data_IF_803802818265
#
_entry.id   IF_803802818265
#
_cell.length_a   1.000
_cell.length_b   1.000
_cell.length_c   1.000
_cell.angle_alpha   90.00
_cell.angle_beta   90.00
_cell.angle_gamma   90.00
#
_symmetry.space_group_name_H-M   'P 1'
#
loop_
_entity.id
_entity.type
_entity.pdbx_description
1 polymer ?
#
# COMPACT_ATOMS: atom_id res chain seq x y z
N UNK A 1 -20.57 11.10 31.44
CA UNK A 1 -19.64 11.16 30.50
C UNK A 1 -19.40 9.67 30.83
N UNK A 2 -20.05 8.69 29.58
CA UNK A 2 -19.45 7.42 29.87
C UNK A 2 -17.92 7.10 28.90
N UNK A 3 -17.02 7.17 29.20
CA UNK A 3 -15.72 6.41 28.87
C UNK A 3 -15.94 5.42 28.05
N UNK A 4 -17.05 4.90 26.60
CA UNK A 4 -16.28 3.73 26.40
C UNK A 4 -15.24 3.83 26.06
N UNK A 5 -14.04 3.18 26.69
CA UNK A 5 -12.83 2.25 26.41
C UNK A 5 -13.20 1.11 25.61
N UNK A 6 -13.01 1.56 24.06
CA UNK A 6 -13.28 0.73 23.26
C UNK A 6 -11.82 0.04 23.35
N UNK A 7 -11.84 -1.66 23.90
CA UNK A 7 -10.82 -2.45 23.87
C UNK A 7 -10.47 -2.31 22.26
N UNK A 8 -8.96 -1.81 22.49
CA UNK A 8 -8.44 -2.01 20.75
C UNK A 8 -8.72 -3.46 20.04
N UNK A 9 -9.63 -3.45 19.44
CA UNK A 9 -9.45 -5.10 18.19
C UNK A 9 -8.24 -5.53 18.28
N UNK A 10 -8.21 -6.68 18.02
CA UNK A 10 -6.73 -7.74 17.80
C UNK A 10 -7.02 -6.77 16.45
N UNK A 11 -5.37 -6.51 16.02
CA UNK A 11 -4.64 -7.02 14.52
C UNK A 11 -4.87 -8.05 14.11
N UNK A 12 -5.40 -7.92 12.61
CA UNK A 12 -6.06 -9.12 11.78
C UNK A 12 -4.67 -9.83 11.66
N UNK A 13 -3.74 -9.46 11.62
CA UNK A 13 -1.90 -10.09 11.52
C UNK A 13 -0.85 -9.51 12.25
N UNK A 14 -0.07 -10.65 12.68
CA UNK A 14 0.69 -10.26 13.49
C UNK A 14 2.14 -8.90 12.98
N UNK A 15 2.32 -9.00 11.35
CA UNK A 15 3.06 -8.13 11.30
C UNK A 15 2.59 -6.82 10.13
N UNK A 16 1.24 -6.15 11.19
CA UNK A 16 0.67 -5.29 10.85
C UNK A 16 1.46 -4.27 12.40
N UNK A 17 1.99 -2.89 12.01
CA UNK A 17 2.11 -1.96 12.95
C UNK A 17 1.14 -1.09 12.91
N UNK A 18 0.45 -0.57 14.01
CA UNK A 18 -0.70 0.49 13.94
C UNK A 18 0.08 1.30 14.75
N UNK A 19 -0.10 2.69 14.24
CA UNK A 19 0.35 3.85 14.95
C UNK A 19 -0.36 4.31 15.95
N UNK A 20 -0.07 4.58 17.32
CA UNK A 20 -1.08 5.07 18.11
C UNK A 20 -1.08 6.78 17.77
N UNK A 21 -0.22 7.28 17.13
CA UNK A 21 -0.61 8.49 16.55
C UNK A 21 -0.41 8.35 14.84
N UNK A 22 -0.86 8.94 13.93
CA UNK A 22 -0.73 8.84 12.92
C UNK A 22 0.50 10.03 12.51
N UNK A 23 1.91 8.99 11.80
CA UNK A 23 3.10 10.06 11.39
C UNK A 23 2.53 10.87 9.74
N UNK A 24 2.93 12.24 9.89
CA UNK A 24 2.97 13.12 9.46
C UNK A 24 4.02 12.34 8.30
N UNK A 25 3.38 12.60 6.58
CA UNK A 25 3.84 12.02 5.61
C UNK A 25 3.98 13.13 4.83
N UNK A 26 5.66 13.45 4.37
CA UNK A 26 5.93 14.28 3.60
C UNK A 26 5.46 14.32 2.14
N UNK A 27 5.67 15.18 1.09
CA UNK A 27 5.52 14.68 -0.04
C UNK A 27 5.15 13.49 -0.72
N UNK A 28 4.25 13.15 -1.14
CA UNK A 28 4.83 11.69 -2.21
C UNK A 28 4.96 11.33 -3.33
N UNK A 29 5.94 11.54 -4.10
CA UNK A 29 5.98 11.57 -5.65
C UNK A 29 6.76 10.82 -5.96
N UNK A 30 6.04 10.09 -6.90
CA UNK A 30 6.40 8.95 -7.78
C UNK A 30 6.37 9.04 -9.46
N UNK A 31 6.86 7.94 -10.09
CA UNK A 31 6.75 8.07 -11.38
C UNK A 31 5.05 7.37 -12.12
N UNK A 32 4.58 7.51 -12.45
CA UNK A 32 3.39 6.40 -13.35
C UNK A 32 4.18 5.20 -13.91
N UNK A 33 3.57 4.40 -15.03
CA UNK A 33 4.20 3.77 -16.27
C UNK A 33 4.52 4.61 -17.17
N UNK A 34 4.64 5.41 -17.39
CA UNK A 34 5.07 6.40 -18.65
C UNK A 34 6.41 7.19 -18.27
N UNK A 35 6.45 6.62 -16.84
CA UNK A 35 7.67 7.52 -16.15
C UNK A 35 7.40 8.94 -15.89
N UNK A 36 6.34 9.47 -16.36
CA UNK A 36 6.11 11.03 -15.70
C UNK A 36 5.80 10.86 -14.04
N UNK A 37 6.65 12.18 -13.94
CA UNK A 37 6.31 12.93 -12.58
C UNK A 37 5.22 13.22 -11.98
N UNK A 38 4.92 11.89 -11.13
CA UNK A 38 3.07 12.29 -10.27
C UNK A 38 3.37 12.67 -8.85
N UNK A 39 2.75 13.14 -8.46
CA UNK A 39 2.77 13.58 -6.69
C UNK A 39 0.80 13.17 -6.28
N UNK A 40 1.04 12.27 -5.35
CA UNK A 40 0.20 12.42 -4.47
C UNK A 40 -1.02 12.96 -3.91
N UNK A 41 -2.13 12.94 -4.30
CA UNK A 41 -3.06 14.01 -3.39
C UNK A 41 -3.23 13.02 -2.33
N UNK A 42 -2.99 13.64 -1.27
CA UNK A 42 -3.27 12.89 0.54
C UNK A 42 -4.70 13.45 0.81
N UNK A 43 -5.16 14.47 0.37
CA UNK A 43 -6.07 15.20 0.71
C UNK A 43 -7.49 14.77 -0.19
N UNK A 44 -7.60 13.84 -0.64
CA UNK A 44 -8.82 13.75 -1.27
C UNK A 44 -9.46 12.89 -0.63
N UNK A 45 -9.61 12.87 0.71
CA UNK A 45 -10.70 12.08 1.69
C UNK A 45 -10.27 10.46 1.55
N UNK A 46 -9.81 10.06 0.85
CA UNK A 46 -9.65 8.16 0.34
C UNK A 46 -8.62 7.96 1.70
N UNK A 47 -8.39 6.71 1.57
CA UNK A 47 -7.17 5.83 2.57
C UNK A 47 -6.57 5.79 1.00
N UNK A 48 -5.09 5.53 1.15
CA UNK A 48 -3.99 5.13 0.46
C UNK A 48 -3.53 4.21 0.68
N UNK A 49 -3.30 3.15 0.38
CA UNK A 49 -2.71 1.97 0.45
C UNK A 49 -1.42 2.02 -0.68
N UNK A 50 0.00 2.20 -0.25
CA UNK A 50 1.38 2.36 -0.72
C UNK A 50 2.09 0.89 -0.82
N UNK A 51 1.74 0.31 -1.65
CA UNK A 51 2.72 -1.10 -1.55
C UNK A 51 3.95 -1.26 -2.60
N UNK A 52 4.74 -1.46 -1.71
CA UNK A 52 6.47 -1.47 -2.34
C UNK A 52 6.67 -2.57 -2.55
N UNK A 53 7.00 -3.25 -3.71
CA UNK A 53 7.42 -4.40 -4.42
C UNK A 53 8.62 -4.05 -5.39
N UNK A 54 8.76 -5.74 -5.91
CA UNK A 54 9.99 -5.87 -6.79
C UNK A 54 9.88 -7.23 -7.65
N UNK A 55 10.08 -7.07 -8.97
CA UNK A 55 9.50 -8.56 -9.88
C UNK A 55 10.47 -9.53 -9.65
N UNK A 56 11.49 -9.56 -8.28
CA UNK A 56 12.06 -10.71 -8.13
C UNK A 56 11.35 -11.42 -7.02
N UNK A 57 10.51 -10.15 -6.49
CA UNK A 57 10.29 -10.86 -4.94
C UNK A 57 9.21 -11.44 -4.74
N UNK A 58 9.45 -13.34 -4.25
CA UNK A 58 8.30 -13.96 -4.30
C UNK A 58 7.16 -13.72 -3.49
N UNK A 59 7.34 -13.58 -2.09
CA UNK A 59 6.34 -12.71 -1.04
C UNK A 59 5.39 -12.00 -2.39
N UNK A 60 5.72 -10.65 -2.39
CA UNK A 60 5.39 -10.09 -3.55
C UNK A 60 4.55 -10.47 -4.57
N UNK A 61 4.89 -11.69 -5.27
CA UNK A 61 3.80 -12.08 -6.17
C UNK A 61 3.30 -12.89 -5.67
N UNK A 62 2.80 -13.07 -4.50
CA UNK A 62 2.10 -13.98 -3.32
C UNK A 62 0.76 -13.01 -3.37
N UNK A 63 1.13 -11.76 -2.88
CA UNK A 63 0.24 -10.94 -2.35
C UNK A 63 -0.44 -9.85 -3.61
N UNK A 64 -0.25 -9.80 -4.28
CA UNK A 64 -0.18 -8.88 -5.43
C UNK A 64 -1.75 -9.19 -6.19
N UNK A 65 -2.47 -10.32 -6.07
CA UNK A 65 -3.26 -10.77 -6.69
C UNK A 65 -4.48 -10.41 -5.78
N UNK A 66 -4.47 -10.42 -4.43
CA UNK A 66 -5.24 -10.11 -3.22
C UNK A 66 -5.08 -8.67 -2.91
N UNK A 67 -4.25 -8.03 -3.77
CA UNK A 67 -4.24 -6.61 -3.78
C UNK A 67 -5.18 -6.23 -4.83
N UNK A 68 -4.87 -6.50 -6.23
CA UNK A 68 -5.78 -6.25 -7.04
C UNK A 68 -7.28 -6.75 -6.93
N UNK A 69 -7.61 -7.82 -6.28
CA UNK A 69 -8.78 -7.65 -5.92
C UNK A 69 -9.63 -6.30 -4.56
N UNK A 70 -8.85 -6.63 -3.72
CA UNK A 70 -9.03 -5.18 -2.95
C UNK A 70 -9.42 -4.32 -3.59
N UNK A 71 -8.49 -3.33 -5.00
CA UNK A 71 -8.57 -2.56 -5.39
C UNK A 71 -10.13 -2.26 -5.77
N UNK A 72 -11.14 -3.11 -6.35
CA UNK A 72 -12.34 -3.23 -7.10
C UNK A 72 -13.44 -3.36 -5.71
N UNK A 73 -12.85 -3.27 -4.48
CA UNK A 73 -13.87 -3.70 -3.35
C UNK A 73 -14.52 -2.65 -2.83
N UNK A 74 -13.89 -1.14 -2.55
CA UNK A 74 -13.98 -0.08 -2.38
C UNK A 74 -13.52 0.90 -3.02
N UNK A 75 -14.17 2.32 -3.43
CA UNK A 75 -13.99 3.42 -3.91
C UNK A 75 -13.79 4.37 -3.19
N UNK A 76 -13.65 4.51 -1.85
CA UNK A 76 -12.63 4.77 -0.74
C UNK A 76 -11.30 4.66 -0.85
N UNK A 77 -10.76 3.55 -1.36
CA UNK A 77 -9.85 2.90 -1.00
C UNK A 77 -8.64 3.68 -2.68
N UNK A 78 -7.44 4.29 -2.56
CA UNK A 78 -6.96 3.96 -3.49
C UNK A 78 -5.02 3.56 -3.24
N UNK A 79 -5.02 2.52 -4.45
CA UNK A 79 -4.12 1.78 -4.18
C UNK A 79 -2.93 1.65 -5.32
N UNK A 80 -1.31 1.99 -4.66
CA UNK A 80 -0.61 2.37 -5.72
C UNK A 80 0.64 1.50 -5.31
N UNK A 81 0.58 0.27 -6.41
CA UNK A 81 1.64 -0.22 -6.25
C UNK A 81 3.00 -0.33 -7.00
N UNK A 82 3.97 0.57 -5.96
CA UNK A 82 5.35 1.11 -6.42
C UNK A 82 6.37 0.18 -6.70
N UNK A 83 7.01 -0.32 -7.51
CA UNK A 83 8.22 -0.45 -8.18
C UNK A 83 9.41 -0.30 -7.48
N UNK A 84 10.22 -0.84 -7.09
CA UNK A 84 11.21 -0.36 -6.48
C UNK A 84 12.82 -0.15 -6.98
N UNK A 85 12.36 -1.38 -7.72
CA UNK A 85 13.65 -1.39 -8.52
C UNK A 85 13.79 -0.37 -9.85
N UNK A 86 15.12 -0.23 -10.98
CA UNK A 86 15.30 0.26 -11.64
C UNK A 86 14.54 0.48 -12.49
N UNK A 87 13.70 1.32 -13.05
CA UNK A 87 12.29 1.31 -14.05
C UNK A 87 12.51 0.66 -15.16
N UNK A 88 11.42 -0.34 -15.47
CA UNK A 88 11.71 -1.30 -17.02
C UNK A 88 10.24 -2.14 -16.90
N UNK A 89 9.52 -1.17 -18.01
CA UNK A 89 8.40 -1.48 -18.06
C UNK A 89 7.86 -2.54 -19.12
N UNK A 90 8.42 -3.34 -19.25
CA UNK A 90 8.33 -4.67 -20.27
C UNK A 90 8.31 -5.50 -19.44
N UNK A 91 9.72 -5.69 -18.13
CA UNK A 91 9.49 -6.35 -17.14
C UNK A 91 8.25 -6.47 -16.41
N UNK A 92 7.70 -5.09 -15.63
CA UNK A 92 6.81 -5.00 -14.87
C UNK A 92 5.58 -5.32 -15.47
N UNK A 93 5.45 -4.82 -16.48
CA UNK A 93 4.07 -5.22 -17.47
C UNK A 93 3.81 -6.42 -17.26
N UNK A 94 5.24 -7.44 -18.06
CA UNK A 94 5.11 -8.93 -17.85
C UNK A 94 5.00 -9.46 -16.73
N UNK A 95 5.59 -9.19 -15.43
CA UNK A 95 4.65 -9.50 -13.76
C UNK A 95 3.13 -9.44 -13.77
N UNK A 96 2.77 -8.65 -14.46
CA UNK A 96 1.35 -8.24 -13.80
C UNK A 96 0.42 -9.39 -14.83
N UNK A 97 0.96 -9.59 -16.36
CA UNK A 97 0.25 -10.23 -17.39
C UNK A 97 0.97 -11.80 -16.66
N UNK A 98 1.48 -12.30 -15.99
CA UNK A 98 1.64 -13.61 -15.28
C UNK A 98 0.84 -13.56 -14.31
N UNK A 99 0.56 -12.40 -13.48
CA UNK A 99 -0.12 -12.56 -11.68
C UNK A 99 -1.53 -12.14 -12.45
N UNK A 100 -2.05 -12.16 -13.75
CA UNK A 100 -3.28 -11.73 -14.25
C UNK A 100 -3.67 -10.98 -13.48
N UNK A 101 -3.03 -9.86 -13.33
CA UNK A 101 -3.58 -8.16 -12.41
C UNK A 101 -4.27 -7.47 -13.36
N UNK A 102 -5.16 -6.85 -13.32
CA UNK A 102 -6.16 -6.43 -14.08
C UNK A 102 -6.62 -4.91 -14.10
N UNK A 103 -6.78 -4.53 -12.69
CA UNK A 103 -7.24 -3.14 -11.84
C UNK A 103 -6.54 -2.42 -11.07
N UNK A 104 -4.94 -2.71 -10.97
CA UNK A 104 -3.72 -1.96 -10.79
C UNK A 104 -3.20 -1.04 -11.47
N UNK A 105 -2.44 -0.18 -11.24
CA UNK A 105 -1.69 0.70 -12.55
C UNK A 105 -0.26 0.58 -11.96
N UNK A 106 0.84 0.67 -12.81
CA UNK A 106 2.49 0.18 -12.20
C UNK A 106 2.83 1.83 -12.07
N UNK A 107 3.39 1.71 -10.87
CA UNK A 107 4.38 2.92 -10.66
C UNK A 107 5.45 3.04 -10.33
N UNK A 108 6.59 3.43 -10.36
CA UNK A 108 7.91 3.32 -9.97
C UNK A 108 8.05 4.67 -8.81
N UNK A 109 9.14 3.70 -7.89
CA UNK A 109 9.93 4.57 -6.76
C UNK A 109 11.19 5.15 -8.07
N UNK A 110 11.60 6.35 -7.67
CA UNK A 110 12.53 7.09 -8.48
C UNK A 110 13.77 7.15 -7.84
N UNK A 111 14.67 6.26 -7.95
CA UNK A 111 16.07 6.24 -7.04
C UNK A 111 15.98 5.94 -5.74
N UNK A 112 15.11 4.88 -5.38
CA UNK A 112 14.60 4.68 -3.65
C UNK A 112 14.18 5.87 -3.09
N UNK A 113 13.57 6.74 -3.80
CA UNK A 113 13.26 8.41 -2.69
C UNK A 113 12.22 7.97 -1.85
N UNK A 114 11.25 6.96 -2.47
CA UNK A 114 10.33 6.79 -1.05
C UNK A 114 10.75 5.94 -0.68
N UNK A 115 11.06 4.58 -1.01
CA UNK A 115 11.79 3.47 0.33
C UNK A 115 12.66 4.19 1.42
N UNK A 116 13.43 5.26 0.88
CA UNK A 116 13.86 6.14 1.94
C UNK A 116 13.60 6.74 2.72
N UNK A 117 12.23 8.15 2.51
CA UNK A 117 11.53 8.63 3.02
C UNK A 117 10.80 7.85 3.74
N UNK A 118 10.14 6.75 3.64
CA UNK A 118 9.52 5.61 4.78
C UNK A 118 10.12 5.04 5.49
N UNK A 119 11.38 4.81 5.39
CA UNK A 119 12.72 4.25 5.93
C UNK A 119 12.16 2.65 5.72
N UNK A 120 12.18 1.89 4.28
CA UNK A 120 11.96 0.75 4.29
C UNK A 120 12.94 -0.38 4.33
N UNK A 121 12.64 -1.29 5.71
CA UNK A 121 13.75 -2.45 5.18
C UNK A 121 13.69 -3.83 4.70
N UNK A 122 12.31 -3.90 3.77
CA UNK A 122 12.76 -4.40 3.32
C UNK A 122 11.06 -4.39 2.16
N UNK A 123 11.28 -5.58 1.74
CA UNK A 123 9.72 -5.82 0.41
C UNK A 123 9.02 -6.94 0.74
N UNK A 124 7.69 -7.49 0.37
CA UNK A 124 6.85 -6.28 0.74
C UNK A 124 6.79 -5.49 1.87
N UNK A 125 6.59 -4.14 1.39
CA UNK A 125 6.10 -3.13 2.75
C UNK A 125 4.72 -2.27 2.27
N UNK A 126 3.77 -2.22 2.90
CA UNK A 126 2.65 -1.39 2.74
C UNK A 126 2.30 -0.23 4.06
N UNK A 127 2.31 0.43 3.01
CA UNK A 127 2.17 1.98 4.26
C UNK A 127 0.70 2.21 3.92
N UNK A 128 0.14 2.25 5.12
CA UNK A 128 -1.12 2.89 4.94
C UNK A 128 -1.59 4.44 5.17
N UNK A 129 -1.92 5.17 4.51
CA UNK A 129 -2.37 6.74 4.65
C UNK A 129 -3.71 6.86 5.03
N UNK A 130 -4.35 7.92 6.02
CA UNK A 130 -5.62 7.57 5.87
C UNK A 130 -5.77 8.67 5.69
N UNK A 131 -7.37 9.36 5.64
CA UNK A 131 -8.06 10.38 4.80
C UNK A 131 -7.02 11.85 4.93
N UNK A 132 -6.37 11.78 6.14
CA UNK A 132 -5.71 12.98 6.15
C UNK A 132 -4.36 13.29 5.51
N UNK A 133 -3.67 12.29 4.71
CA UNK A 133 -2.84 11.66 4.52
C UNK A 133 -1.57 11.47 5.27
N UNK A 134 -2.01 10.87 6.88
CA UNK A 134 -0.88 10.73 7.60
C UNK A 134 -1.02 9.39 8.02
N UNK A 135 0.56 8.87 7.94
CA UNK A 135 0.55 7.20 8.16
C UNK A 135 0.02 6.45 9.30
N UNK A 136 -0.88 5.97 9.02
CA UNK A 136 -1.56 5.23 10.10
C UNK A 136 -1.14 3.72 11.02
N UNK A 137 -0.99 3.59 9.78
CA UNK A 137 0.16 1.93 9.85
C UNK A 137 0.59 1.42 8.71
N UNK A 138 1.47 0.39 9.17
CA UNK A 138 2.47 -0.26 8.19
C UNK A 138 2.15 -1.77 8.38
N UNK A 139 2.51 -2.63 7.24
CA UNK A 139 2.48 -3.85 6.79
C UNK A 139 3.63 -4.24 6.20
N UNK A 140 4.73 -4.99 7.20
CA UNK A 140 6.03 -5.45 7.42
C UNK A 140 5.74 -7.11 6.83
N UNK A 141 6.38 -7.24 5.15
CA UNK A 141 5.89 -8.40 4.80
C UNK A 141 4.44 -8.88 3.78
N UNK A 142 4.04 -9.92 3.52
CA UNK A 142 2.76 -10.48 3.18
C UNK A 142 1.75 -10.59 3.67
N UNK A 143 1.00 -10.17 3.16
CA UNK A 143 -0.48 -10.60 3.55
C UNK A 143 -1.26 -10.88 2.33
N UNK A 144 -2.58 -11.78 2.84
CA UNK A 144 -3.59 -11.77 1.85
C UNK A 144 -4.25 -10.87 2.16
N UNK A 145 -4.26 -9.59 1.20
CA UNK A 145 -5.47 -8.44 1.37
C UNK A 145 -6.75 -8.45 0.92
N UNK A 146 -7.15 -9.52 0.69
CA UNK A 146 -8.71 -9.96 0.70
C UNK A 146 -9.25 -10.91 1.76
N UNK A 147 -7.91 -10.89 2.40
CA UNK A 147 -8.66 -11.98 4.28
C UNK A 147 -9.69 -11.31 4.98
N UNK A 148 -10.93 -11.77 5.07
CA UNK A 148 -11.36 -11.51 5.82
C UNK A 148 -11.64 -10.89 7.03
N UNK A 149 -10.88 -10.71 8.20
CA UNK A 149 -10.48 -10.52 9.00
C UNK A 149 -9.11 -9.07 8.93
N UNK A 150 -8.76 -8.48 7.81
CA UNK A 150 -7.90 -7.45 7.29
C UNK A 150 -8.98 -6.30 6.31
N UNK A 151 -9.96 -7.09 6.19
CA UNK A 151 -11.02 -6.37 5.25
C UNK A 151 -11.93 -5.96 6.51
N UNK A 152 -12.45 -6.26 6.99
CA UNK A 152 -13.27 -6.00 8.41
C UNK A 152 -12.25 -4.76 9.05
N UNK A 153 -10.86 -5.18 9.38
CA UNK A 153 -10.17 -4.23 10.72
C UNK A 153 -10.32 -2.83 9.20
N UNK A 154 -10.08 -3.38 8.37
CA UNK A 154 -9.53 -2.03 7.39
C UNK A 154 -10.83 -1.33 6.96
N UNK A 155 -11.75 -2.02 7.22
CA UNK A 155 -13.49 -1.11 7.03
C UNK A 155 -13.51 -0.46 7.98
N UNK A 156 -12.96 -0.23 8.97
CA UNK A 156 -12.67 1.26 10.58
C UNK A 156 -12.51 1.84 10.23
N UNK A 157 -11.64 1.91 9.11
CA UNK A 157 -10.98 3.75 8.79
C UNK A 157 -11.51 4.41 7.62
N UNK A 158 -12.21 3.37 6.64
CA UNK A 158 -12.91 4.12 5.58
C UNK A 158 -13.89 5.03 5.78
#
# INVERSE_FOLDING_TARGET
KFNFLIAAEPLPFNNIVLHKNPLQVSQVKLKDFYLKNIELNKNDGKIKVLNFWATWCTPCKKEMPSLDSLSIKYSEISIFPINVDKPNQTKTKKFFQDLNIKNLSIYFDHKSRLANQFQLRGIPTTILLNKEGKEFARIIGEIDFYDKKFIEWLNQFI
#
